data_IF_252127409317
#
_entry.id   IF_252127409317
#
_cell.length_a   1.000
_cell.length_b   1.000
_cell.length_c   1.000
_cell.angle_alpha   90.00
_cell.angle_beta   90.00
_cell.angle_gamma   90.00
#
_symmetry.space_group_name_H-M   'P 1'
#
loop_
_entity.id
_entity.type
_entity.pdbx_description
1 polymer ?
#
# COMPACT_ATOMS: atom_id res chain seq x y z
N UNK A 1 23.86 5.53 -1.17
CA UNK A 1 22.74 6.30 -1.80
C UNK A 1 21.62 7.40 -1.45
N UNK A 2 21.63 8.72 -1.67
CA UNK A 2 21.57 9.69 -1.51
C UNK A 2 19.73 9.81 -0.95
N UNK A 3 19.03 10.58 -0.15
CA UNK A 3 17.41 10.56 -0.04
C UNK A 3 16.87 10.75 -0.97
N UNK A 4 16.53 11.20 -2.33
CA UNK A 4 15.90 11.24 -3.60
C UNK A 4 15.98 9.83 -4.17
N UNK A 5 17.32 9.30 -4.53
CA UNK A 5 17.13 8.12 -4.79
C UNK A 5 16.49 6.80 -4.19
N UNK A 6 16.33 6.86 -3.17
CA UNK A 6 15.44 5.80 -2.09
C UNK A 6 14.03 6.02 -2.52
N UNK A 7 13.57 7.67 -2.21
CA UNK A 7 12.70 7.83 -2.61
C UNK A 7 11.79 7.17 -4.18
N UNK A 8 12.78 7.44 -4.93
CA UNK A 8 12.13 6.91 -6.12
C UNK A 8 12.38 5.43 -6.33
N UNK A 9 13.59 4.92 -5.89
CA UNK A 9 13.40 2.88 -5.94
C UNK A 9 12.12 2.39 -5.40
N UNK A 10 11.80 3.48 -4.22
CA UNK A 10 10.72 3.28 -3.41
C UNK A 10 9.55 2.83 -3.87
N UNK A 11 9.35 4.13 -4.73
CA UNK A 11 8.34 4.40 -5.42
C UNK A 11 8.08 3.27 -6.36
N UNK A 12 9.10 3.49 -7.63
CA UNK A 12 9.12 2.42 -8.62
C UNK A 12 9.09 1.13 -8.26
N UNK A 13 9.53 0.36 -7.18
CA UNK A 13 9.03 -0.87 -6.40
C UNK A 13 7.84 -0.48 -6.34
N UNK A 14 7.42 0.35 -5.50
CA UNK A 14 5.85 -0.17 -5.06
C UNK A 14 4.76 -0.03 -5.99
N UNK A 15 5.42 0.77 -7.23
CA UNK A 15 3.98 0.56 -8.36
C UNK A 15 4.46 -0.85 -9.13
N UNK A 16 5.65 -1.01 -9.37
CA UNK A 16 6.28 -2.58 -9.63
C UNK A 16 5.09 -3.58 -8.80
N UNK A 17 5.26 -3.74 -7.87
CA UNK A 17 4.83 -4.68 -6.97
C UNK A 17 2.91 -4.60 -6.98
N UNK A 18 2.67 -3.18 -6.84
CA UNK A 18 1.14 -2.83 -6.97
C UNK A 18 0.94 -3.10 -8.01
N UNK A 19 1.57 -3.16 -9.52
CA UNK A 19 0.71 -3.88 -10.52
C UNK A 19 0.99 -5.08 -10.80
N UNK A 20 1.69 -6.01 -10.49
CA UNK A 20 2.01 -7.37 -10.72
C UNK A 20 0.69 -7.89 -9.36
N UNK A 21 0.39 -7.17 -8.35
CA UNK A 21 -0.67 -7.69 -7.43
C UNK A 21 -1.71 -7.64 -8.12
N UNK A 22 -2.23 -6.02 -8.60
CA UNK A 22 -3.48 -5.85 -9.86
C UNK A 22 -3.70 -7.05 -10.66
N UNK A 23 -2.55 -7.36 -11.96
CA UNK A 23 -2.34 -8.33 -12.34
C UNK A 23 -2.54 -9.73 -11.99
N UNK A 24 -2.37 -10.74 -10.83
CA UNK A 24 -2.74 -11.40 -10.27
C UNK A 24 -4.18 -11.62 -9.84
N UNK A 25 -4.62 -10.68 -9.15
CA UNK A 25 -6.19 -10.13 -9.06
C UNK A 25 -7.18 -10.43 -10.53
N UNK A 26 -6.72 -9.52 -10.94
CA UNK A 26 -7.21 -9.59 -12.26
C UNK A 26 -7.09 -11.13 -13.13
N UNK A 27 -6.53 -11.87 -13.29
CA UNK A 27 -6.12 -13.08 -13.73
C UNK A 27 -7.32 -14.07 -12.87
N UNK A 28 -7.27 -13.92 -11.68
CA UNK A 28 -8.26 -14.69 -10.77
C UNK A 28 -9.95 -14.20 -10.76
N UNK A 29 -10.22 -13.19 -11.21
CA UNK A 29 -11.60 -12.37 -11.77
C UNK A 29 -12.05 -12.91 -13.09
N UNK A 30 -11.24 -12.52 -14.09
CA UNK A 30 -11.28 -12.62 -14.98
C UNK A 30 -11.51 -11.61 -16.16
N UNK A 31 -12.68 -10.33 -16.02
CA UNK A 31 -12.87 -9.52 -16.24
C UNK A 31 -12.38 -7.79 -15.91
N UNK A 32 -11.11 -7.90 -15.50
CA UNK A 32 -10.65 -6.77 -15.33
C UNK A 32 -9.45 -5.52 -16.05
N UNK A 33 -10.16 -4.68 -16.20
CA UNK A 33 -9.62 -3.78 -16.98
C UNK A 33 -8.38 -3.45 -15.69
N UNK A 34 -6.99 -3.54 -16.54
CA UNK A 34 -6.23 -3.71 -15.04
C UNK A 34 -5.72 -2.09 -15.45
N UNK A 35 -5.16 -1.49 -16.49
CA UNK A 35 -5.37 -0.32 -16.51
C UNK A 35 -5.74 0.96 -15.86
N UNK A 36 -6.89 0.50 -15.50
CA UNK A 36 -8.26 1.46 -14.71
C UNK A 36 -7.59 1.12 -13.00
N UNK A 37 -7.02 0.10 -13.03
CA UNK A 37 -6.32 -0.64 -11.10
C UNK A 37 -5.32 0.12 -11.26
N UNK A 38 -4.67 0.80 -12.49
CA UNK A 38 -3.36 1.20 -12.19
C UNK A 38 -3.66 3.26 -11.84
N UNK A 39 -4.66 3.41 -12.26
CA UNK A 39 -5.12 5.02 -11.97
C UNK A 39 -5.22 4.95 -10.28
N UNK A 40 -5.77 4.15 -9.69
CA UNK A 40 -5.89 4.16 -8.44
C UNK A 40 -4.69 4.05 -7.96
N UNK A 41 -3.87 2.77 -8.42
CA UNK A 41 -2.44 2.54 -7.12
C UNK A 41 -1.08 3.56 -7.61
N UNK A 42 -1.39 3.90 -8.78
CA UNK A 42 -0.73 5.07 -8.92
C UNK A 42 -0.77 6.49 -8.12
N UNK A 43 -1.16 6.82 -7.93
CA UNK A 43 -1.81 8.29 -7.11
C UNK A 43 -1.62 7.76 -5.50
N UNK A 44 -2.16 6.63 -5.11
CA UNK A 44 -1.77 5.86 -4.10
C UNK A 44 -0.13 5.71 -3.43
N UNK A 45 -0.08 5.24 -4.36
CA UNK A 45 2.00 5.21 -3.81
C UNK A 45 2.77 6.25 -3.84
N UNK A 46 2.26 7.26 -4.61
CA UNK A 46 2.57 8.49 -4.96
C UNK A 46 2.27 9.31 -3.31
N UNK A 47 1.17 9.02 -2.86
CA UNK A 47 0.90 9.66 -1.86
C UNK A 47 1.33 9.33 -0.39
N UNK A 48 1.65 7.87 -0.38
CA UNK A 48 2.71 7.15 0.63
C UNK A 48 4.06 7.56 0.16
N UNK A 49 4.72 7.51 -0.76
CA UNK A 49 6.28 8.09 -1.15
C UNK A 49 6.38 9.64 -0.34
N UNK A 50 4.88 10.39 -0.82
CA UNK A 50 5.36 12.19 -0.69
C UNK A 50 5.21 11.98 1.02
N UNK A 51 4.18 11.56 1.72
CA UNK A 51 4.20 11.14 3.32
C UNK A 51 6.03 10.82 4.15
N UNK A 52 6.05 9.57 3.24
CA UNK A 52 7.90 9.36 3.65
C UNK A 52 8.65 10.52 3.49
N UNK A 53 8.29 10.81 2.21
CA UNK A 53 9.38 12.02 2.19
C UNK A 53 9.46 13.42 2.71
N UNK A 54 8.08 13.83 3.03
CA UNK A 54 7.71 15.30 3.65
C UNK A 54 8.16 14.54 5.04
N UNK A 55 8.29 13.53 5.66
CA UNK A 55 8.72 13.29 7.00
C UNK A 55 10.35 12.82 7.20
N UNK A 56 10.82 12.34 5.93
CA UNK A 56 12.24 12.42 5.88
C UNK A 56 12.76 13.60 5.85
N UNK A 57 12.10 14.78 5.17
CA UNK A 57 12.65 16.15 5.08
C UNK A 57 12.47 16.90 6.20
N UNK A 58 11.45 16.47 7.15
CA UNK A 58 11.66 17.51 8.31
C UNK A 58 12.20 16.93 9.66
N UNK A 59 13.59 16.06 9.35
CA UNK A 59 13.84 15.30 9.95
C UNK A 59 14.23 13.71 10.27
N UNK A 60 14.57 13.54 9.35
CA UNK A 60 15.14 11.79 9.01
C UNK A 60 15.42 11.26 10.59
N UNK A 61 14.91 10.10 11.15
CA UNK A 61 15.32 9.18 11.99
C UNK A 61 14.37 7.84 11.70
N UNK A 62 15.04 7.44 12.58
CA UNK A 62 14.72 5.76 11.78
C UNK A 62 13.72 6.00 12.77
N UNK A 63 13.19 6.25 14.20
CA UNK A 63 11.83 6.13 15.12
C UNK A 63 11.10 6.88 14.37
N UNK A 64 11.15 8.21 13.71
CA UNK A 64 9.99 8.86 12.90
C UNK A 64 9.58 8.09 11.84
N UNK A 65 10.66 7.69 10.79
CA UNK A 65 9.73 6.68 9.79
C UNK A 65 9.05 5.67 10.58
N UNK A 66 9.68 4.73 11.56
CA UNK A 66 9.30 3.72 11.46
C UNK A 66 7.75 3.93 12.43
N UNK A 67 7.55 4.85 13.15
CA UNK A 67 5.92 5.53 13.45
C UNK A 67 5.41 5.54 12.52
N UNK A 68 5.28 6.64 11.45
CA UNK A 68 5.13 6.64 9.99
C UNK A 68 4.31 5.51 9.37
N UNK A 69 5.25 4.39 9.32
CA UNK A 69 5.10 2.94 8.68
C UNK A 69 3.86 2.89 9.58
N UNK A 70 3.66 2.44 11.16
CA UNK A 70 3.12 2.02 11.51
C UNK A 70 1.43 2.66 11.72
N UNK A 71 1.96 3.53 11.80
CA UNK A 71 0.53 4.17 11.83
C UNK A 71 -0.22 4.52 10.29
N UNK A 72 0.89 4.18 9.08
CA UNK A 72 -0.56 4.33 7.76
C UNK A 72 -0.48 2.80 7.79
N UNK A 73 0.03 1.84 8.25
CA UNK A 73 -0.66 0.34 8.42
C UNK A 73 -1.90 0.51 9.16
N UNK A 74 -1.75 0.75 10.19
CA UNK A 74 -2.63 0.64 11.50
C UNK A 74 -4.03 1.65 10.64
N UNK A 75 -3.87 2.59 9.74
CA UNK A 75 -4.92 3.05 9.22
C UNK A 75 -5.74 2.40 7.87
N UNK A 76 -4.39 1.54 6.89
CA UNK A 76 -4.75 0.75 6.30
C UNK A 76 -5.83 -0.30 6.81
N UNK A 77 -4.91 -1.02 7.22
CA UNK A 77 -6.18 -2.25 8.30
C UNK A 77 -7.09 -2.03 9.11
N UNK A 78 -7.82 -0.55 9.57
CA UNK A 78 -8.87 -0.26 10.00
C UNK A 78 -9.50 -0.32 8.88
N UNK A 79 -9.10 0.30 7.80
CA UNK A 79 -10.01 0.39 6.72
C UNK A 79 -10.61 -0.85 5.59
N UNK A 80 -9.40 -1.55 5.51
CA UNK A 80 -9.80 -2.78 5.19
C UNK A 80 -10.69 -3.54 5.84
N UNK A 81 -10.78 -3.67 7.57
CA UNK A 81 -11.11 -4.21 8.24
C UNK A 81 -12.88 -3.80 8.37
N UNK A 82 -12.98 -2.49 8.48
CA UNK A 82 -13.80 -1.36 8.27
C UNK A 82 -14.68 -1.79 6.94
N UNK A 83 -14.61 -2.10 5.57
CA UNK A 83 -14.52 -2.31 4.58
C UNK A 83 -14.82 -3.87 4.56
N UNK A 84 -14.18 -4.45 5.07
CA UNK A 84 -15.21 -5.79 5.67
C UNK A 84 -16.70 -6.50 6.18
N UNK A 85 -16.02 -5.58 7.28
CA UNK A 85 -17.09 -5.25 8.45
C UNK A 85 -18.71 -5.25 7.23
N UNK A 86 -18.02 -3.98 7.09
CA UNK A 86 -19.23 -3.20 6.40
C UNK A 86 -19.88 -4.01 4.95
N UNK A 87 -19.36 -4.51 4.49
CA UNK A 87 -19.61 -5.45 3.29
C UNK A 87 -20.35 -6.91 3.55
N UNK A 88 -19.72 -7.25 4.91
CA UNK A 88 -20.61 -8.95 5.82
C UNK A 88 -21.84 -8.31 6.09
N UNK A 89 -22.15 -7.07 6.93
CA UNK A 89 -23.04 -6.52 7.29
C UNK A 89 -24.00 -6.07 5.95
N UNK A 90 -23.89 -6.32 5.11
CA UNK A 90 -24.94 -5.92 3.72
C UNK A 90 -25.11 -7.34 3.14
N UNK A 91 -24.77 -8.37 3.37
CA UNK A 91 -25.00 -9.79 2.92
C UNK A 91 -26.18 -9.72 3.43
N UNK A 92 -27.29 -9.96 1.92
CA UNK A 92 -28.59 -10.35 2.40
C UNK A 92 -29.21 -12.22 1.52
N UNK A 93 -29.95 -12.51 1.63
CA UNK A 93 -30.47 -13.69 1.03
C UNK A 93 -30.75 -13.92 -0.48
N UNK A 94 -30.10 -14.30 -1.43
CA UNK A 94 -30.24 -14.45 -2.67
C UNK A 94 -28.76 -14.16 -3.81
N UNK A 95 -28.76 -14.53 -5.21
CA UNK A 95 -27.67 -14.82 -6.06
C UNK A 95 -26.95 -13.36 -6.20
N UNK A 96 -27.33 -12.26 -5.71
CA UNK A 96 -26.65 -10.64 -5.35
C UNK A 96 -25.81 -10.21 -4.27
N UNK A 97 -26.71 -11.44 -3.21
CA UNK A 97 -26.64 -10.50 -1.69
C UNK A 97 -24.94 -10.74 -1.35
N UNK A 98 -24.24 -11.18 -1.55
CA UNK A 98 -22.64 -11.17 -1.59
C UNK A 98 -21.82 -10.17 -2.30
N UNK A 99 -22.74 -9.88 -3.58
CA UNK A 99 -21.85 -8.66 -4.03
C UNK A 99 -21.35 -7.19 -3.19
N UNK A 100 -21.54 -6.86 -2.01
CA UNK A 100 -21.04 -5.72 -1.44
C UNK A 100 -19.99 -6.38 -0.62
N UNK A 101 -19.66 -7.55 -0.31
CA UNK A 101 -18.90 -8.60 0.65
C UNK A 101 -17.82 -9.04 -0.59
N UNK A 102 -18.03 -9.19 -1.81
CA UNK A 102 -17.20 -9.65 -2.58
C UNK A 102 -16.65 -8.18 -3.29
N UNK A 103 -16.73 -7.19 -3.37
CA UNK A 103 -16.51 -5.48 -3.83
C UNK A 103 -15.66 -5.11 -2.49
N UNK A 104 -16.04 -4.84 -0.99
CA UNK A 104 -15.48 -5.27 -0.27
C UNK A 104 -13.51 -5.83 -0.02
N UNK A 105 -14.10 -7.56 -0.34
CA UNK A 105 -12.55 -8.40 -0.65
C UNK A 105 -11.79 -7.70 -2.02
N UNK A 106 -12.49 -7.31 -2.79
CA UNK A 106 -12.06 -7.20 -3.96
C UNK A 106 -11.26 -5.68 -4.04
N UNK A 107 -11.39 -4.55 -2.73
CA UNK A 107 -10.95 -3.31 -2.81
C UNK A 107 -10.15 -3.95 -1.51
N UNK A 108 -9.53 -4.77 -0.93
CA UNK A 108 -9.21 -5.12 0.25
C UNK A 108 -7.79 -5.80 -0.35
N UNK A 109 -8.04 -6.80 -1.61
CA UNK A 109 -6.95 -7.20 -2.25
C UNK A 109 -6.29 -6.74 -3.51
N UNK A 110 -6.95 -5.83 -4.28
CA UNK A 110 -6.67 -4.43 -5.13
C UNK A 110 -6.08 -3.48 -5.14
N UNK A 111 -6.29 -2.73 -3.82
CA UNK A 111 -5.86 -1.27 -3.67
C UNK A 111 -4.90 -1.58 -1.95
N UNK A 112 -5.73 -2.19 -0.85
CA UNK A 112 -4.92 -1.96 0.41
C UNK A 112 -3.92 -2.92 0.63
N UNK A 113 -3.66 -4.00 -0.28
CA UNK A 113 -2.47 -5.17 0.05
C UNK A 113 -1.52 -4.84 -0.75
N UNK A 114 -1.69 -3.87 -2.01
CA UNK A 114 -0.58 -3.13 -2.54
C UNK A 114 -0.07 -1.84 -1.83
N UNK A 115 -0.93 -0.87 -1.10
CA UNK A 115 -0.90 -0.15 -0.57
C UNK A 115 -0.10 -0.50 0.91
N UNK A 116 -0.25 -1.61 1.21
CA UNK A 116 0.61 -2.18 2.74
C UNK A 116 1.63 -2.54 2.05
N UNK A 117 2.09 -3.17 1.08
CA UNK A 117 3.38 -3.29 0.29
C UNK A 117 4.39 -1.67 0.02
N UNK A 118 3.59 -0.96 -0.50
CA UNK A 118 4.57 0.14 -0.66
C UNK A 118 4.60 1.15 0.54
N UNK A 119 3.79 1.13 1.40
CA UNK A 119 4.26 1.39 2.88
C UNK A 119 6.08 0.48 3.57
N UNK A 120 5.72 -0.73 3.03
CA UNK A 120 6.65 -1.64 3.93
C UNK A 120 8.11 -1.77 3.09
N UNK A 121 7.85 -1.35 1.88
CA UNK A 121 9.34 -0.75 1.07
C UNK A 121 9.52 0.24 1.22
N UNK A 122 8.56 1.52 1.23
CA UNK A 122 9.71 2.60 1.64
C UNK A 122 10.02 2.78 3.26
N UNK A 123 9.41 2.08 4.12
CA UNK A 123 9.89 1.60 5.53
C UNK A 123 11.51 1.15 5.64
N UNK A 124 11.14 0.16 4.66
CA UNK A 124 12.73 -0.70 4.38
C UNK A 124 13.79 -0.09 3.86
N UNK A 125 13.21 0.81 2.96
CA UNK A 125 14.50 1.77 2.14
C UNK A 125 14.88 3.11 2.97
N UNK A 126 13.98 3.77 3.68
CA UNK A 126 13.96 4.88 4.70
C UNK A 126 14.64 4.52 6.19
N UNK A 127 14.52 3.22 6.94
CA UNK A 127 14.52 3.17 8.22
C UNK A 127 15.99 3.16 8.56
N UNK A 128 17.12 3.08 7.39
CA UNK A 128 18.44 3.37 8.11
C UNK A 128 18.60 4.67 7.26
N UNK A 129 19.04 5.97 8.11
CA UNK A 129 19.54 7.41 7.61
C UNK A 129 20.60 6.99 6.93
N UNK A 130 20.93 7.63 5.92
CA UNK A 130 22.15 8.20 4.69
C UNK A 130 23.19 8.29 5.94
N UNK A 131 24.38 7.82 5.94
CA UNK A 131 25.63 8.01 7.12
C UNK A 131 25.60 7.39 8.50
N UNK A 132 24.31 6.41 8.86
CA UNK A 132 24.41 5.62 9.95
C UNK A 132 25.49 4.05 9.36
N UNK A 133 26.34 4.18 10.42
CA UNK A 133 27.05 2.98 10.25
C UNK A 133 26.47 1.56 9.72
N UNK A 134 26.65 1.18 8.63
CA UNK A 134 25.63 -0.33 8.50
C UNK A 134 25.90 -0.83 9.58
N UNK A 135 24.82 -1.82 10.36
CA UNK A 135 25.06 -2.75 11.46
C UNK A 135 25.58 -3.64 10.59
N UNK A 136 26.46 -4.32 11.31
CA UNK A 136 27.01 -6.15 10.37
C UNK A 136 25.78 -6.63 10.30
N UNK A 137 25.89 -7.33 8.80
CA UNK A 137 24.81 -8.23 8.09
C UNK A 137 24.96 -9.23 8.90
#
# INVERSE_FOLDING_TARGET
MRAPARLALGFVVSVALGALAQRGVVAAFGDGDADTALLILVPLAALITAVFGVVAWRGWTATRIGRTAAALVAVLVVLGLGLTVAGFMLVQPGALGHLPLALALFVDAAVLLPALGAVLVQWLLLRHPPGSPAAPA
#
